data_IF_612971953516
#
_entry.id   IF_612971953516
#
_cell.length_a   1.000
_cell.length_b   1.000
_cell.length_c   1.000
_cell.angle_alpha   90.00
_cell.angle_beta   90.00
_cell.angle_gamma   90.00
#
_symmetry.space_group_name_H-M   'P 1'
#
loop_
_entity.id
_entity.type
_entity.pdbx_description
1 polymer ?
#
# COMPACT_ATOMS: atom_id res chain seq x y z
N UNK A 1 13.66 -14.82 -4.49
CA UNK A 1 12.63 -14.31 -4.95
C UNK A 1 11.24 -13.32 -4.50
N UNK A 2 11.48 -12.19 -5.79
CA UNK A 2 11.13 -11.17 -5.47
C UNK A 2 9.45 -11.04 -5.77
N UNK A 3 8.89 -11.63 -6.68
CA UNK A 3 7.63 -11.79 -7.41
C UNK A 3 6.52 -11.56 -6.17
N UNK A 4 6.84 -12.53 -5.26
CA UNK A 4 5.61 -12.80 -4.38
C UNK A 4 6.43 -11.73 -2.64
N UNK A 5 6.76 -10.62 -2.77
CA UNK A 5 7.05 -9.54 -1.72
C UNK A 5 6.22 -8.88 -1.96
N UNK A 6 5.40 -8.66 -0.49
CA UNK A 6 4.35 -7.67 -0.93
C UNK A 6 5.09 -6.17 -0.50
N UNK A 7 4.38 -5.13 -1.39
CA UNK A 7 4.85 -3.94 -1.01
C UNK A 7 4.07 -2.89 -1.42
N UNK A 8 3.90 -1.61 -0.71
CA UNK A 8 3.79 -0.59 -0.95
C UNK A 8 4.13 0.91 -1.41
N UNK A 9 3.55 1.37 -2.13
CA UNK A 9 4.04 2.00 -3.36
C UNK A 9 3.77 3.59 -2.38
N UNK A 10 4.64 4.39 -2.21
CA UNK A 10 4.59 5.70 -1.23
C UNK A 10 4.94 6.86 -2.82
N UNK A 11 3.96 8.04 -2.62
CA UNK A 11 4.17 8.79 -3.39
C UNK A 11 3.79 10.03 -2.79
N UNK A 12 4.33 11.56 -4.02
CA UNK A 12 4.05 12.58 -3.49
C UNK A 12 2.89 13.41 -4.26
N UNK A 13 2.50 12.84 -5.37
CA UNK A 13 1.28 12.80 -6.46
C UNK A 13 -0.12 11.93 -6.21
N UNK A 14 -0.87 13.18 -5.63
CA UNK A 14 -2.33 12.42 -5.44
C UNK A 14 -3.61 12.50 -6.54
N UNK A 15 -2.27 12.22 -8.08
CA UNK A 15 -3.84 11.97 -8.93
C UNK A 15 -4.46 10.98 -9.21
N UNK A 16 -5.71 10.71 -8.99
CA UNK A 16 -6.64 9.92 -9.43
C UNK A 16 -5.99 8.93 -10.33
N UNK A 17 -5.70 9.14 -11.72
CA UNK A 17 -5.26 8.11 -12.55
C UNK A 17 -4.21 7.38 -11.71
N UNK A 18 -3.00 7.82 -11.30
CA UNK A 18 -1.89 6.70 -10.87
C UNK A 18 -2.02 5.99 -9.99
N UNK A 19 -3.64 6.77 -8.98
CA UNK A 19 -3.98 5.47 -7.97
C UNK A 19 -4.58 4.76 -8.66
N UNK A 20 -5.43 4.44 -9.90
CA UNK A 20 -6.06 3.74 -10.58
C UNK A 20 -4.93 2.99 -10.98
N UNK A 21 -3.60 3.43 -12.10
CA UNK A 21 -3.16 2.46 -12.65
C UNK A 21 -2.13 1.77 -11.84
N UNK A 22 -1.96 2.38 -11.00
CA UNK A 22 -0.80 1.47 -9.77
C UNK A 22 -1.79 0.57 -9.12
N UNK A 23 -2.87 0.54 -8.47
CA UNK A 23 -3.87 -1.01 -8.30
C UNK A 23 -3.93 -1.60 -9.74
N UNK A 24 -4.00 -1.54 -10.71
CA UNK A 24 -4.07 -2.20 -11.99
C UNK A 24 -3.23 -3.11 -12.16
N UNK A 25 -1.80 -2.44 -11.86
CA UNK A 25 -0.67 -3.34 -11.93
C UNK A 25 -0.08 -4.05 -10.56
N UNK A 26 -1.03 -4.16 -9.90
CA UNK A 26 -0.85 -4.81 -8.51
C UNK A 26 -0.44 -4.88 -7.94
N UNK A 27 -0.13 -3.33 -7.37
CA UNK A 27 0.72 -3.16 -6.18
C UNK A 27 -0.19 -3.68 -4.97
N UNK A 28 0.20 -4.19 -4.16
CA UNK A 28 -0.65 -4.53 -2.62
C UNK A 28 -0.81 -3.35 -2.23
N UNK A 29 -0.68 -2.10 -2.22
CA UNK A 29 -1.09 -0.89 -1.22
C UNK A 29 -0.79 0.40 -1.77
N UNK A 30 -1.30 1.61 -1.74
CA UNK A 30 -0.91 2.80 -2.10
C UNK A 30 -1.12 3.87 -1.20
N UNK A 31 -0.55 4.79 -1.06
CA UNK A 31 -0.20 5.87 -0.13
C UNK A 31 0.10 7.21 -0.41
N UNK A 32 -0.51 8.03 -0.41
CA UNK A 32 -0.15 9.51 -0.79
C UNK A 32 0.49 10.48 0.00
N UNK A 33 1.51 11.03 0.35
CA UNK A 33 2.21 12.04 1.01
C UNK A 33 1.93 13.01 1.43
N UNK A 34 1.55 13.97 1.99
CA UNK A 34 1.92 13.78 3.52
C UNK A 34 1.53 12.38 4.36
N UNK A 35 1.49 11.39 4.85
CA UNK A 35 0.48 10.61 5.82
C UNK A 35 0.91 10.38 7.40
N UNK A 36 0.14 10.41 7.94
CA UNK A 36 0.21 9.82 9.67
C UNK A 36 0.58 8.77 9.84
N UNK A 37 0.84 8.29 10.64
CA UNK A 37 1.58 6.97 11.37
C UNK A 37 0.30 6.11 11.57
N UNK A 38 -0.98 6.33 11.62
CA UNK A 38 -2.16 5.61 11.93
C UNK A 38 -2.28 5.24 10.32
N UNK A 39 -2.49 5.74 9.73
CA UNK A 39 -2.28 5.18 8.33
C UNK A 39 -2.03 4.26 7.36
N UNK A 40 -0.13 4.53 7.55
CA UNK A 40 0.82 3.91 7.50
C UNK A 40 0.67 2.43 7.90
N UNK A 41 0.39 2.37 9.51
CA UNK A 41 0.19 1.14 10.67
C UNK A 41 -1.07 0.46 9.70
N UNK A 42 -2.01 0.88 9.40
CA UNK A 42 -3.46 0.13 8.56
C UNK A 42 -3.07 -0.16 7.11
N UNK A 43 -2.58 0.60 6.75
CA UNK A 43 -1.56 0.28 5.24
C UNK A 43 -1.02 -1.31 5.38
N UNK A 44 -0.05 -1.03 6.78
CA UNK A 44 1.28 -2.56 6.61
C UNK A 44 0.42 -3.64 6.84
N UNK A 45 -0.78 -3.55 7.89
CA UNK A 45 -1.48 -4.30 8.48
C UNK A 45 -2.38 -5.13 7.52
N UNK A 46 -2.64 -4.43 6.39
CA UNK A 46 -3.75 -4.83 5.15
C UNK A 46 -3.09 -5.68 4.14
N UNK A 47 -1.35 -5.81 3.83
CA UNK A 47 -1.00 -6.18 3.41
C UNK A 47 -0.08 -7.63 3.57
N UNK A 48 0.05 -7.73 4.85
CA UNK A 48 0.12 -9.30 5.62
C UNK A 48 -1.06 -9.90 5.45
N UNK A 49 -0.94 -11.69 5.39
CA UNK A 49 -1.96 -12.72 5.49
C UNK A 49 -2.27 -12.82 6.61
N UNK A 50 -1.16 -12.63 8.08
CA UNK A 50 -1.57 -13.49 9.36
C UNK A 50 -2.04 -12.35 10.06
N UNK A 51 -2.60 -11.48 9.77
CA UNK A 51 -3.56 -10.94 10.75
C UNK A 51 -4.48 -11.79 11.52
N UNK A 52 -3.67 -12.87 12.28
CA UNK A 52 -4.45 -13.79 13.14
C UNK A 52 -4.59 -12.70 14.50
N UNK A 53 -6.21 -12.50 15.33
CA UNK A 53 -6.06 -11.83 16.50
C UNK A 53 -5.69 -12.85 17.38
N UNK A 54 -4.44 -12.69 18.44
CA UNK A 54 -4.16 -13.11 19.31
C UNK A 54 -5.72 -13.02 20.45
#
# INVERSE_FOLDING_TARGET
NLATTPFIMITAESKTENVIAAKKAGVNNYIVKPFNAATLKTKIEAVFPDNVPA
#
